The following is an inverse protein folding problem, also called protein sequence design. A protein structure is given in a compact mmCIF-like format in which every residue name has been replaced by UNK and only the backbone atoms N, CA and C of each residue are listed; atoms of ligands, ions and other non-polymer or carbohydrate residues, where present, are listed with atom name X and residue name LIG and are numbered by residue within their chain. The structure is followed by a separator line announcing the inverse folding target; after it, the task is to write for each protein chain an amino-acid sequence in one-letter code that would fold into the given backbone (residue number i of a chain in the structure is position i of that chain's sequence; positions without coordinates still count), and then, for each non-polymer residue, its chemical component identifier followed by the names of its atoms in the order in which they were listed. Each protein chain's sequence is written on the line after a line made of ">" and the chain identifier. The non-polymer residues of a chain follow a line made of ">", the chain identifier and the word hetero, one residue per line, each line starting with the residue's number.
data_IF_608676374654
#
_entry.id   IF_608676374654
#
_cell.length_a   1.000
_cell.length_b   1.000
_cell.length_c   1.000
_cell.angle_alpha   90.00
_cell.angle_beta   90.00
_cell.angle_gamma   90.00
#
_symmetry.space_group_name_H-M   'P 1'
#
loop_
_entity.id
_entity.type
_entity.pdbx_description
1 polymer ?
#
# COMPACT_ATOMS: atom_id res chain seq x y z
N UNK A 1 15.09 -23.47 -0.28
CA UNK A 1 16.18 -22.61 -1.23
C UNK A 1 14.64 -21.84 -2.04
N UNK A 2 14.54 -20.76 -2.21
CA UNK A 2 13.56 -19.37 -2.88
C UNK A 2 14.19 -20.28 -4.34
N UNK A 3 13.30 -20.48 -4.87
CA UNK A 3 13.72 -20.77 -6.69
C UNK A 3 12.82 -19.26 -6.86
N UNK A 4 12.99 -19.40 -8.42
CA UNK A 4 12.42 -18.40 -9.58
C UNK A 4 11.06 -18.01 -9.38
N UNK A 5 10.11 -19.26 -9.04
CA UNK A 5 8.82 -19.06 -9.41
C UNK A 5 8.64 -18.10 -7.28
N UNK A 6 9.41 -17.99 -6.64
CA UNK A 6 9.31 -17.32 -5.26
C UNK A 6 9.83 -16.02 -5.65
N UNK A 7 10.91 -15.87 -6.04
CA UNK A 7 11.42 -14.18 -6.62
C UNK A 7 10.41 -13.69 -7.85
N UNK A 8 9.99 -14.41 -8.99
CA UNK A 8 8.75 -14.04 -9.92
C UNK A 8 7.61 -13.22 -9.02
N UNK A 9 6.87 -14.25 -7.78
CA UNK A 9 5.79 -14.03 -7.06
C UNK A 9 6.36 -12.26 -6.29
N UNK A 10 7.48 -12.40 -5.93
CA UNK A 10 7.71 -11.33 -4.85
C UNK A 10 8.17 -10.25 -5.88
N UNK A 11 8.37 -10.07 -6.78
CA UNK A 11 8.48 -8.92 -7.81
C UNK A 11 6.58 -8.64 -7.87
N UNK A 12 6.33 -9.73 -8.25
CA UNK A 12 4.80 -9.03 -9.22
C UNK A 12 4.34 -8.58 -7.49
N UNK A 13 4.62 -9.09 -6.56
CA UNK A 13 3.57 -8.88 -5.71
C UNK A 13 4.45 -7.16 -4.99
N UNK A 14 5.42 -6.28 -5.53
CA UNK A 14 6.03 -5.69 -5.04
C UNK A 14 5.39 -4.51 -6.23
N UNK A 15 5.70 -5.31 -7.52
CA UNK A 15 5.16 -4.14 -8.28
C UNK A 15 3.38 -3.44 -8.47
N UNK A 16 2.79 -4.63 -7.77
CA UNK A 16 1.25 -4.53 -7.31
C UNK A 16 1.62 -2.86 -6.54
N UNK A 17 2.13 -3.47 -5.28
CA UNK A 17 2.12 -2.32 -4.16
C UNK A 17 2.69 -0.57 -4.63
N UNK A 18 3.85 -1.20 -5.66
CA UNK A 18 4.29 0.30 -6.23
C UNK A 18 3.41 1.50 -7.07
N UNK A 19 2.58 0.41 -7.58
CA UNK A 19 1.61 1.14 -8.67
C UNK A 19 0.08 1.35 -7.92
N UNK A 20 -0.20 0.83 -7.01
CA UNK A 20 -1.54 0.92 -6.61
C UNK A 20 -2.04 1.35 -4.74
N UNK A 21 -0.87 0.99 -4.40
CA UNK A 21 -0.60 1.48 -2.60
C UNK A 21 0.15 2.29 -2.42
N UNK A 22 1.43 2.95 -2.86
CA UNK A 22 2.38 3.48 -2.64
C UNK A 22 2.51 4.56 -2.77
N UNK A 23 2.76 5.47 -2.11
CA UNK A 23 2.59 7.30 -2.34
C UNK A 23 3.57 7.31 -3.11
N UNK A 24 3.21 8.51 -3.80
CA UNK A 24 4.34 9.16 -4.91
C UNK A 24 4.58 10.41 -4.91
N UNK A 25 5.48 11.30 -3.87
CA UNK A 25 5.64 12.59 -3.71
C UNK A 25 5.10 13.36 -5.19
N UNK A 26 5.56 13.26 -6.38
CA UNK A 26 5.25 13.41 -7.66
C UNK A 26 4.10 13.66 -7.97
N UNK A 27 2.99 12.35 -7.37
CA UNK A 27 1.69 12.57 -7.57
C UNK A 27 0.86 12.96 -6.55
N UNK A 28 1.07 14.00 -5.72
CA UNK A 28 0.16 14.50 -4.56
C UNK A 28 0.26 13.43 -3.49
N UNK A 29 1.48 12.53 -3.19
CA UNK A 29 1.27 11.75 -2.12
C UNK A 29 -0.20 10.26 -2.32
N UNK A 30 -0.20 10.41 -3.92
CA UNK A 30 -1.42 9.35 -4.12
C UNK A 30 -0.48 8.33 -4.77
N UNK A 31 -0.66 6.96 -5.42
CA UNK A 31 -0.37 5.77 -5.95
C UNK A 31 -0.70 6.28 -7.29
N UNK A 32 0.01 5.74 -8.27
CA UNK A 32 0.02 6.49 -9.98
C UNK A 32 -1.25 5.45 -10.22
N UNK A 33 -1.54 4.71 -10.00
CA UNK A 33 -2.98 4.18 -10.29
C UNK A 33 -4.20 4.74 -9.60
N UNK A 34 -3.96 5.86 -8.62
CA UNK A 34 -5.40 6.54 -8.04
C UNK A 34 -5.92 7.87 -8.91
N UNK A 35 -7.01 7.62 -9.76
CA UNK A 35 -7.65 8.72 -10.00
C UNK A 35 -8.20 9.49 -9.32
N UNK A 36 -8.78 9.53 -8.60
CA UNK A 36 -9.28 10.58 -7.50
C UNK A 36 -8.65 9.99 -6.10
N UNK A 37 -8.41 11.24 -5.65
CA UNK A 37 -7.81 11.24 -3.98
C UNK A 37 -9.09 10.82 -2.85
N UNK A 38 -8.91 9.94 -2.13
CA UNK A 38 -9.93 9.68 -1.39
C UNK A 38 -10.35 11.19 -0.65
N UNK A 39 -11.90 10.99 0.15
CA UNK A 39 -12.07 11.86 0.68
C UNK A 39 -11.40 12.44 2.02
N UNK A 40 -11.19 13.95 2.39
CA UNK A 40 -10.35 14.93 3.27
C UNK A 40 -10.90 14.13 4.27
N UNK A 41 -10.36 14.03 5.56
CA UNK A 41 -10.60 13.36 7.01
C UNK A 41 -9.89 14.14 8.12
N UNK A 42 -10.62 15.51 8.47
CA UNK A 42 -9.40 15.75 9.76
C UNK A 42 -9.98 15.20 11.02
N UNK A 43 -10.08 14.50 11.40
CA UNK A 43 -10.88 13.95 12.51
C UNK A 43 -9.98 12.09 12.48
N UNK A 44 -9.20 11.49 12.97
CA UNK A 44 -8.79 10.31 13.52
C UNK A 44 -9.05 9.79 14.58
N UNK A 45 -10.34 8.85 14.14
CA UNK A 45 -10.66 7.80 15.24
C UNK A 45 -9.60 6.69 15.32
N UNK A 46 -8.82 6.55 16.44
CA UNK A 46 -8.15 5.23 16.54
C UNK A 46 -8.67 3.76 16.24
N UNK A 47 -9.63 3.55 16.77
CA UNK A 47 -10.41 2.51 16.44
C UNK A 47 -10.72 1.79 15.47
N UNK A 48 -10.63 3.05 14.50
CA UNK A 48 -11.03 2.58 12.78
C UNK A 48 -9.77 2.75 12.23
N UNK A 49 -8.46 2.64 12.69
CA UNK A 49 -7.43 2.67 12.16
C UNK A 49 -6.96 0.92 12.16
N UNK A 50 -6.55 0.40 11.31
CA UNK A 50 -6.28 -0.68 10.85
C UNK A 50 -4.82 -0.86 10.09
N UNK A 51 -3.84 -1.58 11.02
CA UNK A 51 -2.42 -2.07 10.54
C UNK A 51 -2.64 -3.35 9.23
N UNK A 52 -1.72 -2.86 7.95
CA UNK A 52 -1.94 -3.92 7.39
C UNK A 52 -0.30 -4.02 6.84
N UNK A 53 0.44 -4.72 6.23
CA UNK A 53 1.11 -5.65 5.97
C UNK A 53 1.56 -6.40 4.73
N UNK A 54 2.50 -6.38 4.05
CA UNK A 54 2.86 -7.19 2.99
C UNK A 54 4.02 -7.39 2.75
N UNK A 55 4.68 -8.25 1.62
CA UNK A 55 5.94 -8.75 1.36
C UNK A 55 6.62 -9.26 2.88
N UNK A 56 5.70 -10.33 3.32
CA UNK A 56 6.15 -10.89 4.71
C UNK A 56 6.39 -9.53 6.07
N UNK A 57 5.33 -8.66 6.50
CA UNK A 57 5.77 -7.77 6.81
C UNK A 57 6.76 -6.53 6.65
N UNK A 58 7.62 -6.77 5.88
CA UNK A 58 8.71 -5.19 5.43
C UNK A 58 7.95 -4.33 4.75
N UNK A 59 6.52 -4.33 4.41
CA UNK A 59 6.22 -3.35 4.31
C UNK A 59 4.88 -3.31 5.49
N UNK A 60 4.59 -2.08 5.64
CA UNK A 60 3.45 -1.77 7.00
C UNK A 60 2.86 -0.88 6.92
N UNK A 61 1.56 -0.56 6.44
CA UNK A 61 1.00 0.90 6.77
C UNK A 61 -0.50 0.68 7.66
N UNK A 62 -0.67 2.06 7.68
CA UNK A 62 -2.10 2.68 8.48
C UNK A 62 -3.09 2.71 7.71
N UNK A 63 -4.09 2.11 7.51
CA UNK A 63 -5.33 2.70 6.84
C UNK A 63 -6.79 2.91 7.78
N UNK A 64 -7.70 3.55 7.39
CA UNK A 64 -9.20 3.41 8.21
C UNK A 64 -9.64 2.49 7.61
N UNK A 65 -10.27 1.29 8.35
CA UNK A 65 -11.41 0.17 8.36
C UNK A 65 -12.61 1.24 7.44
N UNK A 66 -12.76 0.20 6.04
CA UNK A 66 -14.22 0.74 5.63
C UNK A 66 -15.65 0.37 6.09
#
# INVERSE_FOLDING_TARGET
>A
MFGEQHLNYRVREYVRYYNDDRAHSACGHLPPTCDDPPPENNTIVLDQIVRRERLGGLIQWYERAA
#
